data_IF_829116415695
#
_entry.id   IF_829116415695
#
_cell.length_a   1.000
_cell.length_b   1.000
_cell.length_c   1.000
_cell.angle_alpha   90.00
_cell.angle_beta   90.00
_cell.angle_gamma   90.00
#
_symmetry.space_group_name_H-M   'P 1'
#
loop_
_entity.id
_entity.type
_entity.pdbx_description
1 polymer ?
#
# COMPACT_ATOMS: atom_id res chain seq x y z
N UNK A 1 -15.33 -8.72 -8.36
CA UNK A 1 -16.66 -8.10 -7.77
C UNK A 1 -16.33 -7.30 -6.97
N UNK A 2 -17.04 -6.14 -6.71
CA UNK A 2 -17.05 -4.68 -5.88
C UNK A 2 -17.30 -4.84 -4.54
N UNK A 3 -16.63 -5.21 -3.22
CA UNK A 3 -16.90 -5.25 -2.09
C UNK A 3 -16.64 -4.35 -1.18
N UNK A 4 -17.58 -3.62 -0.76
CA UNK A 4 -17.22 -1.97 -0.36
C UNK A 4 -17.68 -2.30 1.25
N UNK A 5 -16.79 -1.68 1.98
CA UNK A 5 -16.93 -1.65 3.03
C UNK A 5 -17.56 -0.44 3.34
N UNK A 6 -18.55 -0.36 4.50
CA UNK A 6 -19.73 1.04 4.80
C UNK A 6 -18.68 1.70 5.52
N UNK A 7 -18.39 3.16 5.71
CA UNK A 7 -17.30 4.01 6.28
C UNK A 7 -18.53 4.51 7.97
N UNK A 8 -17.70 3.69 8.51
CA UNK A 8 -17.70 4.03 10.34
C UNK A 8 -16.80 4.27 11.07
N UNK A 9 -16.84 4.70 12.04
CA UNK A 9 -16.00 5.47 12.66
C UNK A 9 -15.20 4.43 13.31
N UNK A 10 -13.96 3.44 13.20
CA UNK A 10 -12.85 2.55 13.78
C UNK A 10 -12.76 3.13 15.63
N UNK A 11 -13.38 2.78 16.60
CA UNK A 11 -12.79 2.81 17.42
C UNK A 11 -11.64 1.88 18.06
N UNK A 12 -10.47 2.62 18.68
CA UNK A 12 -9.29 1.75 18.42
C UNK A 12 -8.60 2.28 20.06
N UNK A 13 -8.16 1.73 20.70
CA UNK A 13 -7.65 1.78 22.20
C UNK A 13 -6.02 1.28 22.05
N UNK A 14 -4.98 2.50 21.87
CA UNK A 14 -3.37 2.23 22.02
C UNK A 14 -3.17 1.71 23.13
N UNK A 15 -2.42 0.49 23.56
CA UNK A 15 -1.60 -0.55 24.71
C UNK A 15 -0.51 -0.27 25.20
N UNK A 16 -0.50 -0.50 26.40
CA UNK A 16 1.09 -0.02 26.77
C UNK A 16 2.51 -0.54 25.68
N UNK A 17 3.17 0.58 25.54
CA UNK A 17 4.52 0.07 24.65
C UNK A 17 5.03 -1.16 25.60
N UNK A 18 5.54 -1.83 24.90
CA UNK A 18 6.01 -3.27 25.47
C UNK A 18 8.13 -3.03 25.32
N UNK A 19 8.61 -3.79 26.26
CA UNK A 19 9.77 -3.83 26.17
C UNK A 19 10.18 -5.55 25.51
N UNK A 20 9.60 -5.77 24.64
CA UNK A 20 9.92 -6.80 24.23
C UNK A 20 10.37 -7.06 22.86
N UNK A 21 10.87 -8.33 22.62
CA UNK A 21 12.03 -7.96 21.46
C UNK A 21 10.85 -9.31 20.66
N UNK A 22 9.91 -8.43 19.69
CA UNK A 22 8.85 -9.33 18.89
C UNK A 22 9.70 -10.00 17.68
N UNK A 23 11.05 -10.16 17.72
CA UNK A 23 11.79 -10.29 16.25
C UNK A 23 12.21 -11.99 16.21
N UNK A 24 11.36 -12.58 17.36
CA UNK A 24 11.66 -13.88 17.58
C UNK A 24 10.37 -14.65 18.28
N UNK A 25 10.53 -15.54 18.12
CA UNK A 25 9.75 -16.47 18.46
C UNK A 25 8.81 -16.28 20.07
N UNK A 26 9.67 -16.56 21.17
CA UNK A 26 9.77 -15.80 22.37
C UNK A 26 9.12 -15.12 22.59
N UNK A 27 9.64 -14.06 21.51
CA UNK A 27 9.22 -12.24 22.30
C UNK A 27 7.81 -12.06 21.68
N UNK A 28 7.70 -12.71 20.37
CA UNK A 28 6.27 -12.37 19.57
C UNK A 28 5.22 -13.75 20.83
N UNK A 29 5.14 -14.50 21.22
CA UNK A 29 4.85 -14.90 22.10
C UNK A 29 4.65 -14.39 23.78
N UNK A 30 5.88 -14.03 23.83
CA UNK A 30 5.27 -12.65 25.43
C UNK A 30 4.53 -11.41 25.34
N UNK A 31 4.70 -11.08 23.59
CA UNK A 31 3.94 -9.68 23.29
C UNK A 31 2.42 -9.94 23.42
N UNK A 32 1.83 -11.11 22.70
CA UNK A 32 0.59 -11.64 22.84
C UNK A 32 -0.04 -12.28 24.43
N UNK A 33 1.06 -12.67 25.03
CA UNK A 33 0.72 -13.43 26.61
C UNK A 33 0.54 -11.61 27.70
N UNK A 34 1.60 -10.84 26.89
CA UNK A 34 1.02 -9.16 27.83
C UNK A 34 -0.22 -8.70 27.31
N UNK A 35 -0.23 -8.54 26.02
CA UNK A 35 -1.32 -8.07 25.74
C UNK A 35 -2.62 -8.45 26.96
N UNK A 36 -2.77 -10.10 26.69
CA UNK A 36 -4.19 -10.74 28.15
C UNK A 36 -3.88 -10.11 28.86
N UNK A 37 -2.52 -10.01 29.39
CA UNK A 37 -2.62 -9.53 30.61
C UNK A 37 -2.69 -8.69 30.99
N UNK A 38 -2.61 -7.30 30.04
CA UNK A 38 -2.62 -6.16 30.33
C UNK A 38 -4.22 -6.09 29.82
N UNK A 39 -5.35 -6.72 28.89
CA UNK A 39 -6.71 -6.81 29.13
C UNK A 39 -7.36 -7.42 30.12
N UNK A 40 -6.48 -8.30 31.05
CA UNK A 40 -7.40 -8.85 31.89
C UNK A 40 -8.14 -10.44 31.30
N UNK A 41 -7.63 -10.66 29.87
CA UNK A 41 -8.40 -11.41 28.91
C UNK A 41 -7.88 -12.79 29.59
N UNK A 42 -8.99 -13.94 29.82
CA UNK A 42 -8.92 -15.57 30.17
C UNK A 42 -8.81 -15.86 29.08
N UNK A 43 -8.72 -17.54 29.68
CA UNK A 43 -9.54 -18.51 28.35
C UNK A 43 -11.29 -18.60 28.39
N UNK A 44 -11.76 -18.20 29.37
CA UNK A 44 -12.82 -17.82 29.50
C UNK A 44 -13.48 -16.91 28.90
N UNK A 45 -13.23 -15.59 28.63
CA UNK A 45 -13.31 -14.44 27.53
C UNK A 45 -12.45 -15.08 26.16
N UNK A 46 -12.07 -15.81 26.05
CA UNK A 46 -11.54 -15.91 24.51
C UNK A 46 -12.79 -17.11 24.28
N UNK A 47 -13.32 -18.52 24.59
CA UNK A 47 -14.27 -19.04 24.55
C UNK A 47 -15.71 -18.60 24.18
N UNK A 48 -15.58 -17.10 25.49
CA UNK A 48 -16.81 -16.58 24.34
C UNK A 48 -16.64 -15.39 23.49
N UNK A 49 -16.18 -15.12 23.35
CA UNK A 49 -15.49 -13.88 22.01
C UNK A 49 -15.11 -14.66 20.88
N UNK A 50 -14.03 -15.66 21.50
CA UNK A 50 -13.93 -16.73 19.92
C UNK A 50 -12.62 -16.41 18.97
N UNK A 51 -12.72 -14.81 18.68
CA UNK A 51 -11.80 -14.73 17.17
C UNK A 51 -10.90 -13.36 17.84
N UNK A 52 -9.82 -13.11 17.21
CA UNK A 52 -8.86 -12.51 17.60
C UNK A 52 -8.24 -12.04 16.16
N UNK A 53 -8.32 -10.84 15.33
CA UNK A 53 -7.91 -10.75 14.45
C UNK A 53 -6.34 -10.31 14.61
N UNK A 54 -5.18 -10.79 13.82
CA UNK A 54 -3.55 -10.10 14.34
C UNK A 54 -3.56 -9.29 13.08
N UNK A 55 -2.90 -8.36 12.90
CA UNK A 55 -2.19 -8.18 11.61
C UNK A 55 -0.80 -7.12 12.12
N UNK A 56 0.26 -7.41 10.95
CA UNK A 56 1.57 -7.10 11.04
C UNK A 56 1.94 -7.28 9.77
N UNK A 57 3.44 -7.22 10.31
CA UNK A 57 4.30 -7.05 8.95
C UNK A 57 4.53 -8.24 8.37
N UNK A 58 5.19 -9.09 7.56
CA UNK A 58 5.80 -10.24 7.07
C UNK A 58 6.29 -11.48 8.11
N UNK A 59 7.33 -10.81 8.67
CA UNK A 59 7.88 -11.10 10.14
C UNK A 59 7.36 -11.58 10.82
N UNK A 60 6.05 -10.78 11.74
CA UNK A 60 5.12 -10.92 12.93
C UNK A 60 4.02 -12.01 11.83
N UNK A 61 3.36 -12.49 10.89
CA UNK A 61 2.77 -13.11 10.45
C UNK A 61 3.50 -14.59 10.71
N UNK A 62 5.01 -14.50 9.56
CA UNK A 62 5.28 -16.18 9.46
C UNK A 62 5.92 -16.58 11.14
N UNK A 63 6.32 -16.07 12.43
CA UNK A 63 6.50 -15.91 13.69
C UNK A 63 5.21 -16.27 14.44
N UNK A 64 4.06 -15.69 14.07
CA UNK A 64 2.77 -16.51 14.64
C UNK A 64 2.24 -17.59 14.08
N UNK A 65 2.58 -17.87 12.76
CA UNK A 65 2.07 -19.31 12.33
C UNK A 65 3.39 -19.87 12.46
N UNK A 66 4.16 -19.48 13.06
CA UNK A 66 4.89 -21.04 13.63
C UNK A 66 4.74 -21.48 15.03
N UNK A 67 4.22 -20.22 15.78
CA UNK A 67 3.79 -20.71 17.25
C UNK A 67 2.31 -21.09 17.04
N UNK A 68 1.37 -20.61 16.58
CA UNK A 68 0.44 -21.37 16.14
C UNK A 68 0.36 -23.19 16.32
N UNK A 69 1.74 -23.61 14.87
CA UNK A 69 1.99 -24.39 15.02
C UNK A 69 2.34 -25.54 15.75
N UNK A 70 3.39 -24.89 16.76
CA UNK A 70 4.35 -25.27 17.78
C UNK A 70 2.98 -26.17 19.05
N UNK A 71 1.71 -24.81 19.42
CA UNK A 71 1.20 -25.07 19.96
C UNK A 71 0.08 -25.29 20.15
N UNK A 72 -0.63 -26.19 18.76
CA UNK A 72 -1.56 -26.24 18.35
C UNK A 72 -2.53 -27.42 18.97
N UNK A 73 -1.92 -28.39 19.27
CA UNK A 73 -1.89 -29.63 20.42
C UNK A 73 -2.20 -29.18 21.89
N UNK A 74 -2.06 -27.51 22.51
CA UNK A 74 -2.35 -27.44 23.74
C UNK A 74 -4.07 -27.25 23.81
N UNK A 75 -4.43 -27.41 25.32
CA UNK A 75 -6.08 -27.62 25.43
C UNK A 75 -6.34 -26.41 25.65
N UNK A 76 -5.78 -25.58 26.74
CA UNK A 76 -6.18 -24.13 26.56
C UNK A 76 -6.29 -23.57 25.44
N UNK A 77 -7.30 -22.39 25.15
CA UNK A 77 -7.53 -21.41 24.12
C UNK A 77 -6.03 -20.47 23.91
N UNK A 78 -6.07 -19.52 25.06
CA UNK A 78 -4.95 -18.72 24.77
C UNK A 78 -3.46 -19.29 24.65
N UNK A 79 -3.06 -20.30 25.15
CA UNK A 79 -1.59 -21.05 25.52
C UNK A 79 -1.38 -21.61 23.90
N UNK A 80 -2.78 -22.35 23.10
CA UNK A 80 -3.06 -22.79 21.99
C UNK A 80 -3.23 -21.62 20.83
N UNK A 81 -3.26 -20.40 21.20
CA UNK A 81 -3.65 -19.47 20.09
C UNK A 81 -5.21 -19.93 19.39
N UNK A 82 -5.60 -20.28 20.18
CA UNK A 82 -6.93 -21.09 19.27
C UNK A 82 -7.65 -19.84 18.58
N UNK A 83 -7.73 -18.63 19.11
CA UNK A 83 -8.87 -17.76 18.29
C UNK A 83 -8.21 -16.89 17.29
N UNK A 84 -7.16 -16.77 16.93
CA UNK A 84 -6.08 -15.99 16.27
C UNK A 84 -6.44 -16.43 14.87
N UNK A 85 -6.45 -15.25 14.35
CA UNK A 85 -6.84 -15.32 12.83
C UNK A 85 -5.94 -14.11 12.31
N UNK A 86 -4.87 -14.94 11.67
CA UNK A 86 -3.67 -14.00 10.89
C UNK A 86 -3.90 -13.16 9.91
N UNK A 87 -3.57 -12.03 9.68
CA UNK A 87 -3.62 -11.42 8.70
C UNK A 87 -2.19 -10.56 8.07
N UNK A 88 -1.71 -10.47 7.11
CA UNK A 88 -0.44 -9.39 7.04
C UNK A 88 -1.18 -8.21 6.96
N UNK A 89 -0.33 -7.35 7.52
CA UNK A 89 -0.08 -6.01 6.97
C UNK A 89 -0.38 -5.34 5.32
N UNK A 90 -1.92 -4.80 5.05
CA UNK A 90 -2.18 -4.09 3.72
C UNK A 90 -0.84 -3.18 3.44
N UNK A 91 -0.55 -2.34 4.20
CA UNK A 91 0.36 -1.38 4.26
C UNK A 91 1.90 -1.87 3.85
N UNK A 92 2.40 -3.26 4.62
CA UNK A 92 3.64 -3.36 4.35
C UNK A 92 3.70 -4.27 2.48
N UNK A 93 2.41 -4.95 2.14
CA UNK A 93 2.15 -5.09 0.87
C UNK A 93 1.86 -3.77 0.05
N UNK A 94 1.52 -3.26 0.59
CA UNK A 94 1.44 -1.73 -0.32
C UNK A 94 3.05 -1.20 -0.33
N UNK A 95 3.48 -1.66 0.41
CA UNK A 95 5.21 -0.91 0.03
C UNK A 95 5.62 -2.10 -0.67
N UNK A 96 5.59 -3.42 -0.62
CA UNK A 96 5.70 -4.37 -1.34
C UNK A 96 5.30 -4.37 -2.74
N UNK A 97 4.27 -3.76 -3.28
CA UNK A 97 3.83 -3.48 -4.40
C UNK A 97 4.45 -2.29 -5.29
N UNK A 98 4.78 -1.43 -4.70
CA UNK A 98 5.70 -0.17 -4.71
C UNK A 98 7.03 -0.64 -4.98
N UNK A 99 7.65 -1.45 -4.74
CA UNK A 99 8.85 -2.05 -4.87
C UNK A 99 9.10 -2.93 -5.74
N UNK A 100 7.97 -3.89 -6.12
CA UNK A 100 7.86 -4.56 -7.30
C UNK A 100 8.16 -3.54 -8.70
N UNK A 101 6.96 -2.41 -8.58
CA UNK A 101 6.88 -1.48 -9.85
C UNK A 101 8.04 -1.14 -10.25
N UNK A 102 8.86 -0.54 -9.33
CA UNK A 102 9.90 0.38 -9.08
C UNK A 102 11.23 -0.04 -9.90
N UNK A 103 11.41 -1.32 -8.78
CA UNK A 103 12.55 -2.06 -9.16
C UNK A 103 12.75 -3.02 -10.88
N UNK A 104 11.40 -3.28 -11.13
CA UNK A 104 11.09 -3.82 -12.49
C UNK A 104 11.11 -2.92 -13.51
N UNK A 105 10.77 -1.46 -13.32
CA UNK A 105 10.73 -0.85 -14.22
C UNK A 105 11.70 0.40 -14.26
N UNK A 106 12.77 0.63 -12.72
CA UNK A 106 13.64 1.15 -13.01
C UNK A 106 14.35 1.92 -14.03
N UNK A 107 15.13 0.53 -15.64
CA UNK A 107 15.76 0.97 -16.17
C UNK A 107 17.63 1.11 -15.47
N UNK A 108 18.02 1.59 -16.67
CA UNK A 108 19.33 1.54 -16.90
C UNK A 108 19.87 2.76 -16.69
N UNK A 109 20.63 3.28 -15.92
CA UNK A 109 21.33 4.99 -16.03
C UNK A 109 21.81 4.88 -17.36
N UNK A 110 21.28 6.10 -17.89
CA UNK A 110 21.56 6.55 -19.15
C UNK A 110 21.24 5.57 -20.05
N UNK A 111 20.10 4.29 -19.90
CA UNK A 111 19.38 3.83 -21.08
C UNK A 111 18.25 4.75 -22.05
N UNK A 112 17.57 4.00 -22.98
CA UNK A 112 16.49 4.62 -23.56
C UNK A 112 15.57 5.34 -22.62
N UNK A 113 15.02 6.55 -23.21
CA UNK A 113 13.82 6.99 -22.25
C UNK A 113 12.86 6.11 -22.51
N UNK A 114 11.62 6.32 -21.40
CA UNK A 114 10.65 5.36 -21.00
C UNK A 114 10.95 4.84 -19.91
N UNK A 115 12.29 5.01 -18.65
CA UNK A 115 12.52 4.04 -17.87
C UNK A 115 12.06 5.00 -16.19
N UNK A 116 11.88 4.29 -15.69
CA UNK A 116 11.56 5.65 -14.03
C UNK A 116 12.88 5.85 -13.55
N UNK A 117 14.03 5.61 -14.31
CA UNK A 117 15.36 6.29 -13.40
C UNK A 117 14.83 7.42 -14.74
N UNK A 118 15.26 7.35 -15.89
CA UNK A 118 15.12 8.30 -16.93
C UNK A 118 14.19 9.39 -16.60
N UNK A 119 12.80 9.44 -16.04
CA UNK A 119 11.93 9.96 -15.46
C UNK A 119 12.55 11.06 -14.26
N UNK A 120 13.12 9.99 -13.04
CA UNK A 120 13.55 10.35 -12.42
C UNK A 120 14.41 11.26 -11.64
N UNK A 121 14.95 10.91 -12.78
CA UNK A 121 17.12 11.46 -12.54
C UNK A 121 17.43 12.64 -13.32
N UNK A 122 16.80 11.84 -15.20
CA UNK A 122 17.23 13.00 -15.98
C UNK A 122 16.39 13.89 -16.19
N UNK A 123 14.76 13.79 -15.77
CA UNK A 123 13.91 14.91 -16.39
C UNK A 123 13.58 15.46 -15.12
N UNK A 124 13.06 14.63 -13.87
CA UNK A 124 12.57 15.55 -12.31
C UNK A 124 13.69 16.02 -11.86
N UNK A 125 14.94 15.69 -11.83
CA UNK A 125 16.33 16.07 -11.16
C UNK A 125 15.83 15.93 -9.83
N UNK A 126 15.29 14.74 -9.36
CA UNK A 126 15.21 14.09 -7.98
C UNK A 126 16.50 14.01 -7.67
N UNK A 127 16.25 13.94 -6.21
CA UNK A 127 17.32 13.93 -4.96
C UNK A 127 17.83 11.90 -5.44
N UNK A 128 18.68 11.73 -5.85
CA UNK A 128 19.42 10.30 -6.12
C UNK A 128 18.93 9.51 -5.28
N UNK A 129 18.48 8.52 -6.02
CA UNK A 129 17.75 7.48 -5.50
C UNK A 129 18.42 6.12 -6.30
N UNK A 130 18.48 5.09 -5.75
CA UNK A 130 18.96 3.68 -6.40
C UNK A 130 18.00 2.77 -6.04
N UNK A 131 17.00 1.90 -6.93
CA UNK A 131 16.52 0.73 -7.37
C UNK A 131 16.44 -0.13 -8.46
N UNK A 132 15.95 -1.11 -8.71
CA UNK A 132 16.16 -2.42 -9.43
C UNK A 132 16.41 -3.81 -8.86
N UNK A 133 16.26 -4.60 -8.52
CA UNK A 133 16.20 -6.10 -7.80
C UNK A 133 17.85 -6.52 -8.07
N UNK A 134 18.35 -5.90 -8.51
CA UNK A 134 20.24 -5.84 -8.61
C UNK A 134 20.82 -5.02 -7.13
N UNK A 135 20.07 -4.03 -7.12
CA UNK A 135 20.53 -2.97 -5.69
C UNK A 135 20.65 -3.66 -4.61
N UNK A 136 21.45 -3.49 -3.76
CA UNK A 136 21.89 -4.15 -2.43
C UNK A 136 21.32 -3.25 -1.09
N UNK A 137 20.89 -1.97 -1.91
CA UNK A 137 19.40 -1.23 -1.00
C UNK A 137 18.22 -1.52 -1.28
N UNK A 138 17.27 -1.20 -0.32
CA UNK A 138 15.23 -1.20 -1.04
C UNK A 138 15.50 0.45 -1.35
N UNK A 139 14.65 0.37 -2.06
CA UNK A 139 14.70 2.21 -2.69
C UNK A 139 13.64 2.70 -1.74
N UNK A 140 13.54 3.52 -1.36
CA UNK A 140 12.80 4.59 -0.39
C UNK A 140 11.44 4.42 -0.73
N UNK A 141 10.50 4.35 0.19
CA UNK A 141 8.96 3.47 -0.40
C UNK A 141 8.34 4.83 -0.77
N UNK A 142 8.39 6.10 0.08
CA UNK A 142 7.84 7.53 0.03
C UNK A 142 8.12 8.11 -1.11
N UNK A 143 9.42 8.30 -1.50
CA UNK A 143 9.86 8.75 -2.84
C UNK A 143 9.24 7.85 -4.05
N UNK A 144 9.50 6.75 -3.69
CA UNK A 144 9.18 5.54 -4.87
C UNK A 144 7.34 5.89 -4.89
N UNK A 145 6.61 5.53 -4.32
CA UNK A 145 5.63 5.57 -4.24
C UNK A 145 4.96 7.30 -4.74
N UNK A 146 5.09 8.12 -4.80
CA UNK A 146 5.24 9.41 -5.32
C UNK A 146 5.50 9.71 -6.46
N UNK A 147 6.51 9.05 -7.36
CA UNK A 147 7.48 8.85 -8.10
C UNK A 147 5.89 8.24 -9.11
N UNK A 148 6.05 6.96 -9.14
CA UNK A 148 4.44 6.20 -9.68
C UNK A 148 3.30 6.84 -9.69
N UNK A 149 3.25 7.93 -8.89
CA UNK A 149 2.25 8.52 -9.25
C UNK A 149 2.11 9.67 -10.22
N UNK A 150 3.07 10.44 -10.16
CA UNK A 150 3.42 11.29 -11.36
C UNK A 150 3.58 10.51 -12.66
N UNK A 151 4.41 10.11 -12.63
CA UNK A 151 4.28 8.99 -13.77
C UNK A 151 3.52 8.70 -14.14
N UNK A 152 2.15 7.48 -13.66
CA UNK A 152 1.69 6.96 -14.28
C UNK A 152 0.27 7.97 -14.74
N UNK A 153 -0.21 9.44 -13.76
CA UNK A 153 -0.72 10.33 -14.55
C UNK A 153 -0.11 10.80 -15.81
N UNK A 154 0.83 10.63 -15.94
CA UNK A 154 1.46 11.34 -17.15
C UNK A 154 1.63 10.75 -18.43
N UNK A 155 1.87 9.59 -17.95
CA UNK A 155 1.47 7.70 -19.01
C UNK A 155 0.07 8.05 -19.73
N UNK A 156 -0.93 8.33 -18.36
CA UNK A 156 -2.28 8.41 -19.20
C UNK A 156 -2.62 9.44 -19.39
N UNK A 157 -2.15 10.75 -19.45
CA UNK A 157 -2.77 12.28 -20.48
C UNK A 157 -1.68 11.80 -21.99
N UNK A 158 -0.86 11.36 -21.95
CA UNK A 158 0.02 10.95 -23.21
C UNK A 158 -0.85 10.15 -23.56
N UNK A 159 -0.99 9.06 -22.92
CA UNK A 159 -2.10 8.07 -23.89
C UNK A 159 -3.47 8.97 -24.61
N UNK A 160 -3.76 9.40 -23.65
CA UNK A 160 -5.68 10.33 -24.08
C UNK A 160 -4.94 11.13 -25.23
N UNK A 161 -3.55 11.97 -25.14
CA UNK A 161 -3.28 12.24 -25.95
C UNK A 161 -3.18 12.05 -27.69
N UNK A 162 -2.27 10.84 -27.46
CA UNK A 162 -2.81 9.56 -28.66
C UNK A 162 -3.86 9.49 -29.48
N UNK A 163 -4.66 9.30 -27.78
CA UNK A 163 -5.97 8.59 -28.78
C UNK A 163 -6.89 9.15 -28.84
N UNK A 164 -7.14 10.52 -28.62
CA UNK A 164 -8.10 11.36 -28.44
C UNK A 164 -8.72 11.84 -29.86
N UNK A 165 -7.80 11.64 -31.28
CA UNK A 165 -7.93 11.43 -32.41
C UNK A 165 -7.86 13.12 -33.02
N UNK A 166 -7.55 14.36 -32.17
CA UNK A 166 -7.39 15.44 -31.90
C UNK A 166 -6.07 15.82 -31.81
N UNK A 167 -6.16 16.88 -32.95
CA UNK A 167 -4.72 17.95 -33.01
C UNK A 167 -4.13 18.13 -31.93
N UNK A 168 -5.12 18.96 -31.04
CA UNK A 168 -4.32 19.39 -29.56
C UNK A 168 -5.62 19.04 -28.38
N UNK A 169 -4.79 18.55 -27.92
CA UNK A 169 -5.43 17.60 -26.69
C UNK A 169 -5.98 18.65 -25.32
N UNK A 170 -5.64 19.84 -25.61
CA UNK A 170 -6.20 20.53 -24.31
C UNK A 170 -7.69 21.28 -25.13
N UNK A 171 -7.67 21.58 -26.20
CA UNK A 171 -9.01 21.76 -27.23
C UNK A 171 -9.72 20.73 -27.19
N UNK A 172 -9.67 19.66 -26.91
CA UNK A 172 -10.11 17.99 -27.06
C UNK A 172 -11.04 18.20 -25.53
N UNK A 173 -9.77 18.24 -24.68
CA UNK A 173 -10.32 18.20 -23.18
C UNK A 173 -11.32 18.85 -22.57
N UNK A 174 -11.56 19.91 -23.12
CA UNK A 174 -12.76 20.94 -23.15
C UNK A 174 -13.79 21.17 -23.87
N UNK A 175 -14.16 20.11 -24.61
CA UNK A 175 -15.13 20.18 -25.64
C UNK A 175 -15.67 18.88 -25.40
N UNK A 176 -15.17 17.83 -24.63
CA UNK A 176 -14.76 15.97 -24.83
C UNK A 176 -16.85 15.91 -24.32
N UNK A 177 -17.30 15.33 -24.26
CA UNK A 177 -18.15 14.35 -23.67
C UNK A 177 -17.92 13.56 -22.97
N UNK A 178 -18.58 13.19 -21.91
CA UNK A 178 -18.58 12.04 -21.40
C UNK A 178 -18.33 10.35 -21.88
N UNK A 179 -19.22 10.34 -23.18
CA UNK A 179 -19.70 9.52 -23.80
C UNK A 179 -18.14 9.14 -24.65
N UNK A 180 -17.79 10.46 -25.18
CA UNK A 180 -16.45 10.14 -25.57
C UNK A 180 -15.41 10.21 -24.60
N UNK A 181 -15.32 10.66 -24.07
CA UNK A 181 -14.56 10.49 -22.86
C UNK A 181 -14.32 9.02 -22.53
N UNK A 182 -14.99 8.51 -22.33
CA UNK A 182 -15.14 7.01 -21.41
C UNK A 182 -14.77 5.96 -22.64
N UNK A 183 -15.08 6.65 -24.13
CA UNK A 183 -14.67 5.56 -25.78
C UNK A 183 -13.27 5.52 -25.12
N UNK A 184 -12.71 7.22 -25.00
CA UNK A 184 -11.13 7.44 -25.29
C UNK A 184 -10.71 6.21 -24.31
N UNK A 185 -11.09 6.63 -22.81
CA UNK A 185 -9.94 5.98 -21.87
C UNK A 185 -10.28 4.67 -22.14
N UNK A 186 -11.36 3.90 -22.55
CA UNK A 186 -11.01 2.52 -23.08
C UNK A 186 -10.01 1.81 -23.89
N UNK A 187 -10.23 2.70 -25.15
CA UNK A 187 -9.00 2.74 -26.08
C UNK A 187 -7.72 2.32 -25.47
N UNK A 188 -7.44 3.79 -24.68
CA UNK A 188 -5.92 4.32 -24.07
C UNK A 188 -5.66 2.87 -22.95
N UNK A 189 -7.05 2.14 -22.24
CA UNK A 189 -6.79 1.25 -20.92
C UNK A 189 -6.23 0.03 -21.81
N UNK A 190 -7.10 -0.69 -23.38
CA UNK A 190 -6.76 -1.49 -23.92
C UNK A 190 -5.21 -1.82 -24.73
N UNK A 191 -5.09 -0.65 -25.01
CA UNK A 191 -4.09 -0.27 -26.05
C UNK A 191 -2.50 0.48 -25.42
N UNK A 192 -2.96 0.56 -23.82
CA UNK A 192 -1.48 0.37 -23.27
C UNK A 192 -1.35 0.01 -22.04
N UNK A 193 -2.47 -0.37 -21.17
CA UNK A 193 -2.45 -0.83 -19.90
C UNK A 193 -2.79 -2.16 -19.50
N UNK A 194 -2.75 -3.11 -20.82
CA UNK A 194 -3.19 -4.68 -20.90
C UNK A 194 -2.22 -5.30 -21.23
N UNK A 195 -1.76 -6.68 -20.48
CA UNK A 195 -1.14 -7.78 -21.35
C UNK A 195 -1.60 -7.97 -22.31
N UNK A 196 -2.85 -7.87 -23.00
CA UNK A 196 -3.51 -8.11 -24.29
C UNK A 196 -2.78 -7.31 -25.12
N UNK A 197 -3.29 -6.01 -24.66
CA UNK A 197 -1.95 -5.22 -25.93
C UNK A 197 -0.92 -5.27 -25.86
N UNK A 198 0.29 -5.92 -24.73
CA UNK A 198 1.58 -6.04 -24.82
C UNK A 198 1.67 -6.95 -25.83
N UNK A 199 0.89 -8.40 -25.58
CA UNK A 199 0.76 -9.77 -26.53
C UNK A 199 0.25 -9.40 -27.81
N UNK A 200 -0.77 -8.58 -28.16
CA UNK A 200 -0.77 -8.01 -29.86
C UNK A 200 0.28 -7.43 -30.53
N UNK A 201 1.16 -6.46 -29.92
CA UNK A 201 2.35 -5.60 -30.23
C UNK A 201 3.73 -6.87 -30.24
N UNK A 202 3.70 -8.07 -28.88
CA UNK A 202 4.72 -8.41 -29.24
C UNK A 202 4.71 -9.66 -30.47
N UNK A 203 3.85 -9.97 -31.23
CA UNK A 203 3.43 -10.89 -32.72
C UNK A 203 3.80 -9.99 -33.62
N UNK A 204 3.92 -8.34 -33.64
CA UNK A 204 4.19 -8.03 -34.81
C UNK A 204 5.68 -8.16 -35.34
N UNK A 205 5.97 -7.55 -36.74
CA UNK A 205 6.97 -7.71 -37.29
C UNK A 205 7.80 -6.96 -36.65
N UNK A 206 8.14 -5.68 -36.49
CA UNK A 206 8.62 -4.94 -35.71
C UNK A 206 8.52 -4.76 -33.96
N UNK A 207 9.84 -5.05 -33.42
CA UNK A 207 9.53 -5.11 -31.94
C UNK A 207 9.97 -4.10 -31.35
N UNK A 208 9.38 -2.91 -30.49
CA UNK A 208 9.78 -1.67 -30.42
C UNK A 208 9.73 -2.29 -28.88
N UNK A 209 11.18 -2.08 -28.56
CA UNK A 209 11.31 -2.39 -27.14
C UNK A 209 10.78 -1.54 -26.14
N UNK A 210 10.83 0.42 -26.88
CA UNK A 210 10.52 1.25 -25.39
C UNK A 210 9.01 1.30 -25.58
N UNK A 211 8.44 0.57 -26.39
CA UNK A 211 7.15 0.80 -26.46
C UNK A 211 6.20 -0.55 -25.90
N UNK A 212 6.81 -1.51 -25.86
CA UNK A 212 6.61 -2.68 -25.40
C UNK A 212 6.77 -2.79 -23.62
N UNK A 213 8.13 -1.81 -23.44
CA UNK A 213 8.30 -1.84 -21.82
C UNK A 213 7.17 -0.62 -21.19
N UNK A 214 6.64 0.56 -21.99
CA UNK A 214 5.59 1.05 -22.07
C UNK A 214 4.92 0.38 -21.55
N UNK A 215 4.55 -0.28 -22.25
CA UNK A 215 2.69 -1.12 -21.86
C UNK A 215 3.25 -1.86 -20.64
N UNK A 216 3.58 -2.29 -20.42
CA UNK A 216 4.48 -3.66 -19.07
C UNK A 216 4.12 -2.67 -17.75
N UNK A 217 5.04 -1.47 -18.09
CA UNK A 217 4.91 -0.23 -16.63
C UNK A 217 3.56 0.08 -16.39
N UNK A 218 2.70 0.71 -17.33
CA UNK A 218 1.47 1.00 -17.28
C UNK A 218 0.44 0.24 -16.53
N UNK A 219 0.71 -1.05 -17.45
CA UNK A 219 -0.43 -2.54 -16.58
C UNK A 219 -0.08 -2.05 -14.76
N UNK A 220 1.60 -2.18 -14.37
CA UNK A 220 2.40 -3.02 -13.21
C UNK A 220 1.70 -1.51 -12.55
N UNK A 221 1.65 -0.45 -12.68
CA UNK A 221 2.05 1.22 -12.25
C UNK A 221 -0.18 1.41 -11.78
N UNK A 222 -0.63 0.84 -12.93
CA UNK A 222 -1.92 1.06 -12.78
C UNK A 222 -2.65 0.26 -12.21
N UNK A 223 -1.65 -1.32 -11.64
CA UNK A 223 -2.43 -2.48 -10.77
C UNK A 223 -2.21 -1.45 -9.48
N UNK A 224 -1.13 -1.11 -9.34
CA UNK A 224 -0.02 -0.70 -8.30
C UNK A 224 -1.34 0.59 -7.68
N UNK A 225 -1.71 1.06 -8.40
CA UNK A 225 -2.40 2.70 -8.19
C UNK A 225 -3.91 2.25 -7.67
N UNK A 226 -4.39 1.06 -8.27
CA UNK A 226 -5.89 1.05 -7.98
C UNK A 226 -5.74 -0.28 -6.69
N UNK A 227 -4.88 -1.10 -5.92
CA UNK A 227 -4.74 -1.05 -4.76
C UNK A 227 -4.51 0.17 -3.89
N UNK A 228 -4.36 1.16 -4.06
CA UNK A 228 -4.26 2.44 -3.50
C UNK A 228 -5.25 2.89 -3.07
N UNK A 229 -6.00 3.08 -4.38
CA UNK A 229 -7.13 3.85 -4.22
C UNK A 229 -8.58 2.70 -3.59
N UNK A 230 -8.61 1.62 -4.01
CA UNK A 230 -9.31 0.38 -3.38
C UNK A 230 -9.42 0.42 -1.74
N UNK A 231 -8.43 0.77 -1.09
CA UNK A 231 -7.77 0.48 0.11
C UNK A 231 -8.83 2.11 0.74
N UNK A 232 -8.50 3.29 -0.13
CA UNK A 232 -9.15 4.82 0.14
C UNK A 232 -10.20 4.49 0.17
N UNK A 233 -10.90 3.63 -0.71
CA UNK A 233 -12.59 3.61 -1.37
C UNK A 233 -12.97 2.71 -0.26
N UNK A 234 -11.80 1.89 0.38
CA UNK A 234 -12.88 1.04 1.38
C UNK A 234 -13.09 -0.16 0.28
N UNK A 235 -12.71 -0.54 -0.73
CA UNK A 235 -13.47 -1.55 -1.70
C UNK A 235 -12.39 -2.68 -1.47
N UNK A 236 -12.63 -3.76 -0.58
CA UNK A 236 -11.55 -5.07 0.09
C UNK A 236 -12.00 -6.01 -1.00
N UNK A 237 -13.29 -6.28 -2.02
CA UNK A 237 -13.08 -6.63 -2.90
C UNK A 237 -11.88 -6.68 -3.80
N UNK A 238 -11.56 -5.58 -4.62
CA UNK A 238 -10.99 -4.73 -5.11
C UNK A 238 -9.74 -5.06 -4.96
N UNK A 239 -9.36 -4.81 -3.26
CA UNK A 239 -7.91 -5.13 -2.94
C UNK A 239 -7.40 -6.41 -3.27
N UNK A 240 -8.38 -7.62 -2.70
CA UNK A 240 -8.05 -8.99 -2.95
C UNK A 240 -8.09 -8.89 -4.32
N UNK A 241 -8.61 -8.82 -5.57
CA UNK A 241 -8.26 -9.18 -6.86
C UNK A 241 -7.15 -8.42 -7.11
N UNK A 242 -6.35 -7.12 -6.76
CA UNK A 242 -5.33 -6.74 -6.79
C UNK A 242 -4.41 -8.02 -6.60
N UNK A 243 -4.73 -8.06 -4.75
CA UNK A 243 -3.33 -9.14 -4.09
C UNK A 243 -3.45 -10.97 -5.25
N UNK A 244 -4.61 -11.23 -5.79
CA UNK A 244 -4.43 -12.76 -6.49
C UNK A 244 -3.57 -12.26 -7.41
N UNK A 245 -3.52 -10.94 -8.77
CA UNK A 245 -2.81 -10.50 -9.71
C UNK A 245 -0.84 -10.77 -9.09
N UNK A 246 -1.13 -9.93 -7.41
CA UNK A 246 0.31 -9.69 -7.11
C UNK A 246 1.07 -11.08 -6.77
N UNK A 247 0.61 -11.90 -6.32
CA UNK A 247 0.63 -13.43 -5.74
C UNK A 247 1.61 -14.05 -7.04
N UNK A 248 0.98 -13.83 -8.68
CA UNK A 248 1.48 -14.85 -9.46
C UNK A 248 2.75 -13.46 -9.76
N UNK A 249 3.02 -12.13 -10.25
CA UNK A 249 3.54 -11.26 -10.20
C UNK A 249 4.73 -11.33 -9.36
N UNK A 250 4.73 -11.85 -8.13
CA UNK A 250 6.08 -11.66 -6.49
C UNK A 250 6.61 -12.88 -6.90
N UNK A 251 5.90 -13.94 -7.75
CA UNK A 251 6.55 -15.40 -7.87
C UNK A 251 7.70 -15.41 -8.51
N UNK A 252 8.05 -14.87 -9.12
CA UNK A 252 9.37 -14.78 -9.98
C UNK A 252 10.90 -15.14 -9.05
N UNK A 253 11.82 -16.00 -9.21
CA UNK A 253 12.90 -15.36 -9.23
C UNK A 253 13.88 -14.37 -8.74
N UNK A 254 14.45 -13.49 -7.64
CA UNK A 254 14.44 -12.49 -7.66
C UNK A 254 13.57 -11.29 -7.33
N UNK A 255 12.51 -11.41 -6.94
CA UNK A 255 11.68 -10.47 -6.39
C UNK A 255 11.40 -10.15 -5.42
N UNK A 256 9.82 -10.67 -4.82
CA UNK A 256 9.17 -10.84 -3.59
C UNK A 256 8.50 -12.16 -3.46
N UNK A 257 8.96 -13.20 -3.54
CA UNK A 257 8.29 -14.85 -3.48
C UNK A 257 7.78 -14.83 -1.90
N UNK A 258 8.23 -14.57 -0.85
CA UNK A 258 7.71 -14.11 0.53
C UNK A 258 6.27 -13.70 0.63
N UNK A 259 6.35 -12.84 0.05
CA UNK A 259 5.36 -11.74 0.20
C UNK A 259 3.97 -12.67 -1.04
N UNK A 260 4.68 -13.27 -2.12
CA UNK A 260 3.67 -14.27 -2.74
C UNK A 260 2.76 -15.08 -2.46
N UNK A 261 3.97 -15.92 -1.59
CA UNK A 261 3.64 -17.12 -0.19
C UNK A 261 2.64 -16.30 0.54
N UNK A 262 2.57 -14.98 1.16
CA UNK A 262 1.80 -14.93 2.57
C UNK A 262 0.17 -14.44 1.70
N UNK A 263 0.48 -13.67 0.35
CA UNK A 263 -1.14 -13.53 -0.04
C UNK A 263 -1.08 -14.89 -0.99
N UNK A 264 -1.04 -16.28 -0.67
CA UNK A 264 -1.31 -17.69 -1.38
C UNK A 264 -1.82 -18.39 -0.41
N UNK A 265 -1.27 -18.11 0.84
CA UNK A 265 -1.97 -18.39 2.07
C UNK A 265 -3.05 -17.92 2.53
N UNK A 266 -3.05 -16.49 2.57
CA UNK A 266 -3.84 -15.88 3.11
C UNK A 266 -5.05 -16.17 2.05
N UNK A 267 -4.87 -16.48 0.62
CA UNK A 267 -6.47 -16.24 -0.53
C UNK A 267 -6.90 -17.87 -0.22
N UNK A 268 -5.90 -18.86 0.16
CA UNK A 268 -6.03 -19.98 0.46
C UNK A 268 -7.59 -19.95 2.15
N UNK A 269 -7.02 -19.68 3.27
CA UNK A 269 -7.75 -19.08 4.25
C UNK A 269 -8.80 -18.74 3.72
N UNK A 270 -9.16 -17.74 3.54
CA UNK A 270 -10.40 -16.89 2.32
C UNK A 270 -11.32 -18.11 1.78
N UNK A 271 -11.08 -18.63 0.68
CA UNK A 271 -11.72 -19.69 0.12
C UNK A 271 -12.23 -21.07 1.41
N UNK A 272 -11.17 -21.44 2.56
CA UNK A 272 -12.00 -22.50 3.35
C UNK A 272 -12.60 -21.41 4.72
N UNK A 273 -12.84 -20.50 4.54
CA UNK A 273 -13.77 -19.84 5.36
C UNK A 273 -15.00 -20.17 5.28
N UNK A 274 -16.31 -20.15 6.44
CA UNK A 274 -17.80 -19.76 5.86
C UNK A 274 -18.06 -18.40 5.48
N UNK A 275 -18.78 -18.21 5.09
CA UNK A 275 -19.36 -16.90 4.57
C UNK A 275 -19.57 -16.16 5.47
N UNK A 276 -19.43 -16.34 6.57
CA UNK A 276 -19.44 -15.51 7.86
C UNK A 276 -17.91 -15.22 8.57
N UNK A 277 -17.12 -15.88 8.63
CA UNK A 277 -15.70 -15.48 8.77
C UNK A 277 -14.93 -14.64 7.56
N UNK A 278 -15.16 -14.98 6.71
CA UNK A 278 -14.44 -14.48 5.76
C UNK A 278 -15.27 -13.17 5.32
N UNK A 279 -16.64 -12.55 5.53
CA UNK A 279 -16.99 -11.37 6.01
C UNK A 279 -16.37 -10.60 7.13
N UNK A 280 -16.36 -11.20 7.69
CA UNK A 280 -15.37 -10.34 8.63
C UNK A 280 -14.36 -10.45 9.21
N UNK A 281 -13.24 -11.24 8.73
CA UNK A 281 -12.01 -11.02 7.84
C UNK A 281 -11.65 -9.61 7.25
N UNK A 282 -12.51 -9.61 5.95
CA UNK A 282 -12.61 -8.96 4.79
C UNK A 282 -12.71 -7.19 5.36
N UNK A 283 -14.06 -7.16 5.98
CA UNK A 283 -14.54 -5.72 6.25
C UNK A 283 -14.03 -5.49 6.90
N UNK A 284 -12.61 -6.09 8.38
CA UNK A 284 -12.20 -5.68 9.39
C UNK A 284 -10.56 -5.45 9.03
N UNK A 285 -10.34 -5.37 7.46
CA UNK A 285 -9.06 -5.64 7.10
C UNK A 285 -8.34 -4.06 7.08
N UNK A 286 -9.33 -3.21 6.88
CA UNK A 286 -9.44 -1.90 7.00
C UNK A 286 -9.72 -1.06 7.99
N UNK A 287 -9.13 0.28 8.35
CA UNK A 287 -10.07 1.21 9.35
C UNK A 287 -10.17 2.35 8.63
N UNK A 288 -11.13 3.33 9.47
CA UNK A 288 -11.64 4.16 9.21
C UNK A 288 -11.77 5.30 10.50
N UNK A 289 -10.92 6.31 10.97
CA UNK A 289 -10.88 6.88 11.79
C UNK A 289 -12.02 8.30 11.88
N UNK A 290 -12.37 7.89 10.79
CA UNK A 290 -13.38 9.70 10.54
C UNK A 290 -14.64 9.53 10.22
N UNK A 291 -15.41 7.99 9.58
CA UNK A 291 -16.37 7.63 9.37
C UNK A 291 -16.52 8.36 8.29
N UNK A 292 -15.75 8.87 7.42
CA UNK A 292 -15.78 9.55 5.86
C UNK A 292 -15.56 8.28 4.97
N UNK A 293 -16.40 8.69 3.88
CA UNK A 293 -16.16 7.98 2.82
C UNK A 293 -14.61 8.61 1.66
N UNK A 294 -13.71 7.14 1.52
CA UNK A 294 -12.43 7.49 0.72
C UNK A 294 -11.22 7.81 1.78
N UNK A 295 -12.05 7.67 3.30
CA UNK A 295 -10.89 7.68 4.54
C UNK A 295 -10.54 6.30 4.87
N UNK A 296 -10.94 5.30 4.08
CA UNK A 296 -9.82 3.98 4.76
C UNK A 296 -8.58 4.03 4.69
N UNK A 297 -7.92 2.80 5.81
CA UNK A 297 -6.47 2.81 5.61
C UNK A 297 -6.20 1.77 6.42
N UNK A 298 -4.71 0.86 5.76
CA UNK A 298 -4.69 -0.20 6.45
C UNK A 298 -4.65 0.02 7.67
N UNK A 299 -4.47 -1.44 8.91
CA UNK A 299 -4.35 -1.53 9.91
C UNK A 299 -3.04 -1.05 10.31
N UNK A 300 -2.23 -2.05 9.79
CA UNK A 300 -0.54 -1.77 10.00
C UNK A 300 -0.38 -0.85 9.60
N UNK A 301 -0.82 0.18 8.97
CA UNK A 301 -0.28 2.14 8.99
C UNK A 301 -1.41 2.74 9.75
N UNK A 302 -2.06 2.33 10.42
CA UNK A 302 -2.34 2.84 11.58
C UNK A 302 -1.54 2.77 13.00
N UNK A 303 -0.92 1.19 13.18
CA UNK A 303 -0.12 0.97 14.15
C UNK A 303 1.53 2.42 13.74
N UNK A 304 1.70 1.96 12.46
CA UNK A 304 2.76 2.80 12.04
C UNK A 304 2.84 4.36 12.56
N UNK A 305 1.49 4.52 12.30
CA UNK A 305 0.84 6.54 12.53
C UNK A 305 1.16 6.38 14.64
N UNK A 306 1.02 5.19 14.69
CA UNK A 306 0.60 5.28 17.10
C UNK A 306 2.52 5.06 17.10
N UNK A 307 3.19 4.36 15.97
CA UNK A 307 5.01 4.84 16.35
C UNK A 307 5.27 5.53 15.95
N UNK A 308 5.18 6.12 15.33
CA UNK A 308 5.55 7.39 14.39
C UNK A 308 5.34 8.70 15.64
N UNK A 309 4.10 8.67 16.62
CA UNK A 309 3.44 9.81 17.33
C UNK A 309 4.59 9.49 18.90
N UNK A 310 5.02 8.37 18.97
CA UNK A 310 5.79 8.27 20.12
C UNK A 310 7.37 8.36 19.86
N UNK A 311 7.74 7.45 18.57
CA UNK A 311 9.40 7.83 18.93
C UNK A 311 9.67 9.44 18.00
N UNK A 312 8.72 10.18 17.64
CA UNK A 312 8.98 11.21 17.25
C UNK A 312 8.74 12.19 17.94
N UNK A 313 7.60 12.72 18.19
CA UNK A 313 6.52 13.71 18.41
C UNK A 313 6.43 13.45 20.54
N UNK A 314 6.39 12.71 20.97
CA UNK A 314 6.19 12.23 22.59
C UNK A 314 7.25 11.60 22.98
N UNK A 315 8.57 11.62 21.88
CA UNK A 315 9.65 10.62 22.62
C UNK A 315 9.91 11.59 23.77
N UNK A 316 10.57 10.99 24.74
CA UNK A 316 10.84 12.01 26.36
C UNK A 316 12.95 12.29 25.89
N UNK A 317 13.32 13.17 26.22
CA UNK A 317 14.40 14.05 26.27
C UNK A 317 15.32 14.03 27.02
N UNK A 318 16.83 13.63 26.64
CA UNK A 318 17.65 12.87 28.11
C UNK A 318 17.92 11.76 28.64
N UNK A 319 17.77 12.19 30.02
CA UNK A 319 17.77 10.94 31.18
C UNK A 319 16.37 10.50 31.52
N UNK A 320 15.27 11.59 30.92
CA UNK A 320 14.04 10.74 30.83
C UNK A 320 13.53 9.89 29.82
N UNK A 321 14.46 9.59 28.61
CA UNK A 321 14.12 8.54 28.13
C UNK A 321 13.95 6.94 28.42
N UNK A 322 12.99 6.51 28.76
CA UNK A 322 12.44 5.70 29.65
C UNK A 322 11.26 4.69 29.03
N UNK A 323 11.68 3.22 29.08
CA UNK A 323 10.37 2.27 28.48
C UNK A 323 8.92 2.52 29.75
N UNK A 324 9.49 3.18 30.59
CA UNK A 324 8.36 3.55 31.73
C UNK A 324 7.24 4.84 31.03
N UNK A 325 8.41 5.65 30.58
CA UNK A 325 7.92 7.20 29.61
C UNK A 325 6.84 6.51 28.52
N UNK A 326 7.38 5.88 27.65
CA UNK A 326 6.92 5.23 26.70
C UNK A 326 5.40 4.42 26.76
N UNK A 327 5.61 3.86 27.60
CA UNK A 327 4.20 2.60 28.10
C UNK A 327 3.26 3.63 28.58
N UNK A 328 3.19 4.76 29.40
CA UNK A 328 3.13 5.71 29.75
C UNK A 328 2.02 7.00 29.18
N UNK A 329 2.97 7.41 28.08
CA UNK A 329 2.19 8.17 26.93
C UNK A 329 1.96 7.38 26.11
N UNK A 330 2.24 5.92 25.34
CA UNK A 330 1.58 5.10 24.43
C UNK A 330 0.02 5.14 24.39
N UNK A 331 -0.71 5.04 25.73
CA UNK A 331 -1.98 4.74 25.94
C UNK A 331 -2.57 6.17 25.80
N UNK A 332 -1.86 7.35 26.03
CA UNK A 332 -2.14 8.61 25.40
C UNK A 332 -2.21 9.55 24.82
N UNK A 333 -1.73 8.94 23.89
CA UNK A 333 -1.72 9.71 22.41
C UNK A 333 -2.73 10.16 21.72
N UNK A 334 -3.95 9.33 21.66
CA UNK A 334 -4.87 9.75 20.95
C UNK A 334 -5.83 11.49 22.00
N UNK A 335 -5.77 10.76 22.65
CA UNK A 335 -6.18 12.36 23.87
C UNK A 335 -5.47 13.79 24.22
N UNK A 336 -3.98 13.20 24.11
CA UNK A 336 -2.98 14.08 23.84
C UNK A 336 -2.82 14.85 22.23
N UNK A 337 -3.10 14.30 21.53
CA UNK A 337 -3.30 14.54 20.01
C UNK A 337 -4.57 15.60 20.27
N UNK A 338 -6.09 15.02 20.69
CA UNK A 338 -6.52 15.74 20.37
C UNK A 338 -7.08 17.10 21.36
N UNK A 339 -6.44 16.92 22.94
CA UNK A 339 -6.44 18.27 23.39
C UNK A 339 -5.27 19.01 22.73
N UNK A 340 -4.16 18.77 22.11
CA UNK A 340 -3.40 19.63 20.87
C UNK A 340 -4.13 20.39 20.05
N UNK A 341 -5.42 19.40 19.31
CA UNK A 341 -5.74 20.61 18.14
C UNK A 341 -6.83 21.27 19.23
N UNK A 342 -7.26 21.03 20.12
CA UNK A 342 -8.18 22.08 20.69
C UNK A 342 -7.54 23.46 21.25
N UNK A 343 -6.73 23.22 22.19
CA UNK A 343 -5.46 24.43 21.95
C UNK A 343 -5.07 25.07 20.84
N UNK A 344 -4.90 24.33 19.60
CA UNK A 344 -4.63 24.81 18.56
C UNK A 344 -5.61 25.68 18.17
N UNK A 345 -6.99 25.34 17.83
CA UNK A 345 -8.27 25.84 17.62
C UNK A 345 -8.51 27.07 18.30
N UNK A 346 -8.35 27.12 19.75
CA UNK A 346 -8.22 27.72 20.34
C UNK A 346 -7.71 29.44 20.61
N UNK A 347 -6.18 29.00 20.41
CA UNK A 347 -5.61 30.50 20.02
C UNK A 347 -5.36 30.72 18.72
N UNK A 348 -6.23 29.69 17.33
CA UNK A 348 -6.18 30.35 15.89
C UNK A 348 -4.71 30.19 15.50
N UNK A 349 -3.76 29.06 16.09
CA UNK A 349 -2.72 28.85 15.66
C UNK A 349 -2.70 28.11 14.03
N UNK A 350 -1.67 28.96 13.20
CA UNK A 350 -2.27 28.16 11.87
C UNK A 350 -2.12 27.28 11.84
N UNK A 351 -2.51 25.97 11.45
CA UNK A 351 -2.63 24.59 12.08
C UNK A 351 -1.32 24.26 10.93
N UNK A 352 -0.14 24.36 11.03
CA UNK A 352 1.45 23.93 10.64
C UNK A 352 1.44 22.49 10.95
N UNK A 353 0.74 22.15 9.85
CA UNK A 353 0.60 20.85 9.68
C UNK A 353 -0.44 20.02 9.82
N UNK A 354 -1.34 20.16 10.07
CA UNK A 354 -2.67 19.65 10.05
C UNK A 354 -3.45 19.15 8.77
N UNK A 355 -3.39 19.79 8.17
CA UNK A 355 -3.70 19.57 6.60
C UNK A 355 -2.76 18.74 5.66
N UNK A 356 -2.29 17.97 5.60
CA UNK A 356 -1.32 17.27 4.22
C UNK A 356 -1.87 18.41 2.91
N UNK A 357 -1.14 19.74 3.00
CA UNK A 357 -1.52 20.19 1.47
C UNK A 357 -0.44 18.87 0.72
N UNK A 358 -1.11 18.30 -0.36
CA UNK A 358 -0.67 17.20 -1.36
C UNK A 358 0.30 18.35 -2.02
N UNK A 359 1.27 18.48 -2.37
CA UNK A 359 2.17 18.79 -3.29
C UNK A 359 1.26 18.96 -4.37
N UNK A 360 1.29 20.18 -5.15
CA UNK A 360 0.60 20.09 -6.41
C UNK A 360 1.94 19.88 -7.48
N UNK A 361 1.66 18.41 -7.99
CA UNK A 361 2.60 17.96 -8.95
C UNK A 361 2.22 18.22 -10.45
N UNK A 362 1.38 18.90 -10.62
CA UNK A 362 0.84 19.39 -12.10
C UNK A 362 2.21 19.60 -13.19
N UNK A 363 3.13 20.61 -12.13
CA UNK A 363 4.55 20.51 -13.28
C UNK A 363 5.10 19.90 -13.70
N UNK A 364 5.16 18.76 -12.96
CA UNK A 364 5.89 17.55 -13.16
C UNK A 364 5.70 16.12 -13.79
N UNK A 365 4.00 16.34 -13.99
CA UNK A 365 2.88 15.62 -14.44
C UNK A 365 3.16 15.94 -16.08
N UNK A 366 2.81 17.54 -16.14
CA UNK A 366 3.23 17.91 -17.48
C UNK A 366 4.64 17.39 -18.38
N UNK A 367 5.64 17.95 -17.22
CA UNK A 367 6.91 17.55 -17.90
C UNK A 367 7.04 16.64 -18.07
N UNK A 368 6.98 15.19 -17.44
CA UNK A 368 6.99 13.59 -17.99
C UNK A 368 5.87 14.11 -19.61
N UNK A 369 4.57 14.12 -19.16
CA UNK A 369 4.03 13.86 -20.73
C UNK A 369 3.96 14.85 -21.87
N UNK A 370 4.81 15.72 -21.88
CA UNK A 370 5.32 16.43 -22.59
C UNK A 370 7.01 15.14 -23.47
N UNK A 371 7.77 15.34 -22.30
CA UNK A 371 8.87 14.04 -22.94
C UNK A 371 8.53 12.87 -23.57
N UNK A 372 7.38 12.16 -22.69
CA UNK A 372 6.68 10.71 -23.67
C UNK A 372 6.55 11.26 -24.98
N UNK A 373 5.82 11.98 -24.91
CA UNK A 373 5.06 12.43 -26.45
C UNK A 373 6.37 12.86 -27.43
N UNK A 374 7.48 13.63 -26.77
CA UNK A 374 8.43 13.73 -28.06
C UNK A 374 9.74 12.66 -28.26
N UNK A 375 9.87 11.92 -26.93
CA UNK A 375 10.69 10.54 -27.52
C UNK A 375 9.42 9.51 -27.61
N UNK A 376 8.29 9.74 -27.94
CA UNK A 376 7.53 8.56 -28.70
C UNK A 376 7.19 7.77 -28.16
N UNK A 377 7.13 7.67 -26.50
CA UNK A 377 7.78 6.00 -25.78
C UNK A 377 6.31 5.49 -26.00
N UNK A 378 5.26 5.64 -25.89
CA UNK A 378 4.18 5.26 -25.87
C UNK A 378 3.16 5.06 -27.46
N UNK A 379 4.32 4.99 -28.49
CA UNK A 379 3.80 5.07 -29.66
C UNK A 379 4.63 3.81 -30.64
N UNK A 380 4.20 3.36 -31.12
CA UNK A 380 4.88 1.84 -32.33
C UNK A 380 5.26 2.71 -33.35
N UNK A 381 7.03 2.76 -33.26
CA UNK A 381 7.41 2.88 -34.11
C UNK A 381 7.24 1.91 -35.16
N UNK A 382 7.16 3.05 -36.51
CA UNK A 382 6.72 2.45 -37.66
C UNK A 382 8.15 2.09 -38.38
#
# INVERSE_FOLDING_TARGET
>A
MVDQITPHVTEHYPLPAMHIDESSLDGTIEVEDTIFKNLHFSNNDMREHGLLFEDGDLLTDSLNSKVESARRNSTEPIEGRKGNIRRYGLFHQKMAGCRMVINEHWGKPNGKPGSLWWEHTQLLHRKPMVAGWQSKKAAPWKPSHELIQISLAAHVLDGFRIYCSHHNFQEWAQQVTMDEFNSVALQVYNKLFTSAAYEECLDSETKDKVFLNSILYNRDALLYWLFCMSIKAGDIGRVVLVLRVWMVMMRTPKTMPKYADAIFETLGRLQSFNPVLRKFFLHNWLVNLTGKPFRFKEIDLLQEHLNFWLKIIYNAKGVNKSWKWLAMISVCIYSLRDAMKTVQSAFQIPSLGVRHTVPDMSAEISLLADNLKNEKTQECCH
#
